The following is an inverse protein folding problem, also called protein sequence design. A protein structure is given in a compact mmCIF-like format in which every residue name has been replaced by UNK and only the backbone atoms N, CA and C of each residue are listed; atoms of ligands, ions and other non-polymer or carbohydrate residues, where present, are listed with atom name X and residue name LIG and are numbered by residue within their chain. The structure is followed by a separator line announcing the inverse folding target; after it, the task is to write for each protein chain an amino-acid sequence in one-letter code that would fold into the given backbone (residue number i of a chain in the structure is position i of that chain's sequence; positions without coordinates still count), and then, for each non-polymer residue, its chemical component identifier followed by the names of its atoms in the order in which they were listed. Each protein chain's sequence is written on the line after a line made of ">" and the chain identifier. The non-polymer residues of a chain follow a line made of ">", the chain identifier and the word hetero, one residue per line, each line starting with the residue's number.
data_IF_112289296493
#
_entry.id   IF_112289296493
#
_cell.length_a   1.000
_cell.length_b   1.000
_cell.length_c   1.000
_cell.angle_alpha   90.00
_cell.angle_beta   90.00
_cell.angle_gamma   90.00
#
_symmetry.space_group_name_H-M   'P 1'
#
loop_
_entity.id
_entity.type
_entity.pdbx_description
1 polymer ?
#
# COMPACT_ATOMS: atom_id res chain seq x y z
N UNK A 1 13.84 -7.84 -18.21
CA UNK A 1 13.25 -8.09 -17.11
C UNK A 1 11.52 -7.39 -17.52
N UNK A 2 10.46 -7.87 -17.31
CA UNK A 2 9.62 -7.41 -17.46
C UNK A 2 9.08 -5.44 -17.07
N UNK A 3 8.76 -4.82 -18.17
CA UNK A 3 8.23 -3.68 -18.06
C UNK A 3 7.26 -3.22 -16.58
N UNK A 4 6.61 -4.16 -16.73
CA UNK A 4 5.34 -4.01 -15.97
C UNK A 4 5.83 -3.93 -14.48
N UNK A 5 6.23 -5.47 -14.29
CA UNK A 5 7.19 -5.45 -13.00
C UNK A 5 8.07 -4.99 -12.37
N UNK A 6 9.12 -3.96 -13.37
CA UNK A 6 9.41 -2.99 -12.85
C UNK A 6 8.70 -1.78 -12.64
N UNK A 7 7.65 -1.05 -13.08
CA UNK A 7 6.82 -0.35 -12.64
C UNK A 7 5.91 -0.60 -11.78
N UNK A 8 5.83 -1.57 -11.39
CA UNK A 8 4.72 -2.50 -9.96
C UNK A 8 6.03 -1.89 -9.08
N UNK A 9 7.15 -2.49 -8.85
CA UNK A 9 8.22 -2.49 -7.56
C UNK A 9 8.79 -1.00 -7.48
N UNK A 10 8.85 -0.43 -8.88
CA UNK A 10 9.08 1.17 -8.59
C UNK A 10 8.06 1.89 -7.62
N UNK A 11 6.75 1.73 -7.63
CA UNK A 11 5.51 2.57 -6.82
C UNK A 11 5.79 1.74 -5.71
N UNK A 12 5.98 0.53 -5.60
CA UNK A 12 5.97 -0.48 -4.12
C UNK A 12 7.22 0.31 -3.69
N UNK A 13 8.45 0.34 -3.87
CA UNK A 13 9.83 0.87 -3.52
C UNK A 13 9.53 2.06 -3.15
N UNK A 14 8.78 3.49 -3.94
CA UNK A 14 8.49 4.53 -3.70
C UNK A 14 7.60 4.54 -2.35
N UNK A 15 7.10 4.30 -2.06
CA UNK A 15 5.83 3.91 -0.60
C UNK A 15 6.60 3.48 0.23
N UNK A 16 7.37 2.51 0.26
CA UNK A 16 8.04 1.82 1.08
C UNK A 16 8.95 2.50 1.74
N UNK A 17 9.81 3.62 1.02
CA UNK A 17 10.51 4.47 1.33
C UNK A 17 9.88 5.76 1.77
N UNK A 18 9.04 6.22 1.44
CA UNK A 18 8.08 7.34 1.88
C UNK A 18 7.58 6.48 3.04
N UNK A 19 6.91 5.34 3.29
CA UNK A 19 6.52 5.17 4.31
C UNK A 19 7.49 5.00 5.67
N UNK A 20 9.20 4.44 5.46
CA UNK A 20 10.04 4.66 6.62
C UNK A 20 10.28 5.99 6.60
N UNK A 21 9.82 7.05 6.00
CA UNK A 21 10.46 8.41 6.62
C UNK A 21 9.17 8.94 7.38
N UNK A 22 8.20 8.39 7.03
CA UNK A 22 7.06 8.97 7.91
C UNK A 22 7.21 7.92 9.40
N UNK A 23 7.53 7.07 9.27
CA UNK A 23 8.01 6.24 10.55
C UNK A 23 9.41 7.00 11.53
N UNK A 24 10.00 7.13 10.91
CA UNK A 24 11.14 7.75 11.56
C UNK A 24 10.52 9.15 12.06
N UNK A 25 10.02 9.81 11.19
CA UNK A 25 9.19 11.24 11.66
C UNK A 25 8.40 11.00 12.95
N UNK A 26 7.71 9.99 12.56
CA UNK A 26 6.59 9.88 14.32
C UNK A 26 7.46 9.16 15.22
N UNK A 27 9.00 9.37 15.33
CA UNK A 27 9.54 8.56 16.27
C UNK A 27 10.41 7.36 16.64
N UNK A 28 9.66 6.18 15.39
CA UNK A 28 9.58 4.69 15.49
C UNK A 28 11.15 4.76 14.70
N UNK A 29 11.75 4.55 15.50
CA UNK A 29 13.44 3.72 14.94
C UNK A 29 14.04 2.79 15.38
N UNK A 30 13.50 1.72 16.10
CA UNK A 30 13.95 0.62 16.82
C UNK A 30 13.84 -0.17 15.12
N UNK A 31 14.73 -1.25 15.39
CA UNK A 31 15.23 -1.85 14.13
C UNK A 31 13.49 -2.74 14.36
N UNK A 32 13.36 -3.54 15.29
CA UNK A 32 12.35 -4.70 15.12
C UNK A 32 10.93 -4.18 14.84
N UNK A 33 10.37 -2.77 15.22
CA UNK A 33 9.49 -2.03 14.79
C UNK A 33 9.38 -1.77 12.99
N UNK A 34 10.49 -1.06 13.04
CA UNK A 34 10.59 -0.78 11.35
C UNK A 34 10.44 -2.38 10.38
N UNK A 35 11.06 -3.37 10.79
CA UNK A 35 11.00 -5.20 10.30
C UNK A 35 9.80 -5.18 10.32
N UNK A 36 9.03 -4.84 11.46
CA UNK A 36 7.35 -5.36 11.23
C UNK A 36 6.52 -4.72 10.67
N UNK A 37 6.92 -3.05 10.63
CA UNK A 37 5.89 -2.53 9.60
C UNK A 37 7.03 -2.71 7.97
N UNK A 38 7.64 -3.01 8.03
CA UNK A 38 8.37 -3.66 6.14
C UNK A 38 7.65 -4.36 5.86
N UNK A 39 7.68 -5.74 6.97
CA UNK A 39 6.93 -7.05 6.58
C UNK A 39 5.32 -6.46 6.23
N UNK A 40 4.74 -5.93 7.35
CA UNK A 40 3.63 -5.37 6.67
C UNK A 40 2.87 -4.92 5.43
N UNK A 41 3.73 -3.64 5.35
CA UNK A 41 3.62 -3.20 4.22
C UNK A 41 3.66 -4.05 3.10
N UNK A 42 4.73 -5.33 2.75
CA UNK A 42 5.81 -5.85 1.89
C UNK A 42 3.92 -6.99 1.66
N UNK A 43 3.38 -7.67 2.66
CA UNK A 43 2.36 -8.43 2.38
C UNK A 43 1.23 -8.12 2.06
N UNK A 44 0.37 -6.66 2.54
CA UNK A 44 -0.27 -5.68 1.89
C UNK A 44 -0.17 -5.20 0.38
N UNK A 45 0.98 -5.21 0.17
CA UNK A 45 1.35 -5.03 -1.17
C UNK A 45 1.21 -6.29 -2.39
N UNK A 46 1.24 -6.99 -1.90
CA UNK A 46 1.28 -8.68 -2.68
C UNK A 46 -0.08 -9.02 -2.68
N UNK A 47 -0.91 -8.49 -1.42
CA UNK A 47 -2.65 -8.96 -1.51
C UNK A 47 -2.78 -7.79 -2.32
N UNK A 48 -2.76 -6.82 -2.24
CA UNK A 48 -3.33 -5.63 -3.49
C UNK A 48 -3.23 -5.39 -4.48
N UNK A 49 -1.74 -5.85 -4.98
CA UNK A 49 -1.50 -6.20 -6.50
C UNK A 49 -2.19 -7.43 -6.93
N UNK A 50 -2.10 -8.69 -6.67
CA UNK A 50 -3.16 -9.33 -6.71
C UNK A 50 -4.44 -9.58 -7.09
N UNK A 51 -4.86 -8.44 -5.79
CA UNK A 51 -6.55 -8.28 -6.51
C UNK A 51 -6.90 -6.99 -7.05
N UNK A 52 -5.81 -6.29 -7.74
CA UNK A 52 -6.27 -5.32 -8.62
C UNK A 52 -6.04 -6.22 -10.34
N UNK A 53 -4.74 -6.41 -10.25
CA UNK A 53 -4.33 -7.82 -11.35
C UNK A 53 -6.05 -8.52 -11.39
N UNK A 54 -6.80 -9.00 -10.65
CA UNK A 54 -7.87 -10.20 -10.83
C UNK A 54 -9.20 -9.68 -10.54
N UNK A 55 -9.36 -8.70 -10.09
CA UNK A 55 -10.66 -8.26 -9.47
C UNK A 55 -10.91 -6.41 -9.99
N UNK A 56 -9.81 -5.85 -10.44
CA UNK A 56 -9.60 -4.03 -9.86
C UNK A 56 -10.06 -3.79 -11.46
N UNK A 57 -9.82 -2.61 -11.67
CA UNK A 57 -9.71 -1.89 -13.30
C UNK A 57 -8.63 -2.99 -13.93
N UNK A 58 -7.20 -3.20 -13.11
CA UNK A 58 -6.08 -3.71 -13.81
C UNK A 58 -6.70 -4.92 -14.57
N UNK A 59 -7.71 -5.84 -14.36
CA UNK A 59 -8.23 -6.72 -15.27
C UNK A 59 -8.77 -6.30 -16.78
N UNK A 60 -8.98 -5.16 -16.94
CA UNK A 60 -9.39 -4.46 -18.24
C UNK A 60 -7.89 -4.21 -18.87
N UNK A 61 -6.79 -3.06 -18.17
CA UNK A 61 -6.16 -3.09 -19.19
C UNK A 61 -4.60 -2.46 -17.99
N UNK A 62 -3.54 -2.73 -18.86
CA UNK A 62 -2.04 -2.82 -17.67
C UNK A 62 -2.38 -1.53 -17.88
N UNK A 63 -2.29 -0.70 -18.24
CA UNK A 63 -2.09 1.06 -18.08
C UNK A 63 -3.35 1.03 -16.63
N UNK A 64 -4.45 0.42 -16.44
CA UNK A 64 -5.06 0.89 -15.54
C UNK A 64 -4.72 -0.01 -14.13
N UNK A 65 -4.18 -1.08 -14.59
CA UNK A 65 -3.41 -1.79 -12.97
C UNK A 65 -2.30 -0.62 -12.72
N UNK A 66 -1.58 0.29 -13.50
CA UNK A 66 -0.62 0.62 -13.09
C UNK A 66 -0.99 2.31 -12.21
N UNK A 67 -1.77 2.66 -13.22
CA UNK A 67 -2.62 4.03 -12.25
C UNK A 67 -3.28 3.20 -10.84
N UNK A 68 -4.20 2.42 -10.38
CA UNK A 68 -4.82 1.52 -9.77
C UNK A 68 -3.45 1.27 -8.45
N UNK A 69 -2.59 0.91 -9.03
CA UNK A 69 -1.26 0.53 -8.10
C UNK A 69 -0.69 2.08 -7.47
N UNK A 70 -0.57 2.75 -8.41
CA UNK A 70 0.01 4.09 -8.24
C UNK A 70 -0.88 4.90 -7.22
N UNK A 71 -2.60 4.96 -7.38
CA UNK A 71 -3.46 5.21 -6.63
C UNK A 71 -3.31 4.99 -5.51
N UNK A 72 -3.24 3.09 -4.57
CA UNK A 72 -3.32 3.00 -3.55
C UNK A 72 -2.07 3.46 -2.98
N UNK A 73 -0.28 3.84 -3.60
CA UNK A 73 0.79 4.16 -2.90
C UNK A 73 0.57 5.25 -2.59
N UNK A 74 -0.09 6.39 -3.20
CA UNK A 74 -0.29 7.62 -2.93
C UNK A 74 -1.21 7.61 -1.50
N UNK A 75 -2.42 7.42 -1.97
CA UNK A 75 -2.78 7.39 -0.55
C UNK A 75 -2.80 6.52 0.88
N UNK A 76 -2.28 5.79 0.26
CA UNK A 76 -1.82 4.99 1.44
C UNK A 76 -0.36 5.56 2.69
N UNK A 77 0.52 6.32 1.69
CA UNK A 77 1.40 7.08 2.33
C UNK A 77 0.82 8.34 2.68
N UNK A 78 -0.75 9.28 2.06
CA UNK A 78 -0.72 10.30 2.73
C UNK A 78 -1.79 10.38 4.19
N UNK A 79 -2.42 8.91 3.69
CA UNK A 79 -3.31 8.48 5.12
C UNK A 79 -2.35 8.21 6.22
N UNK A 80 -1.01 7.23 6.26
CA UNK A 80 0.21 7.55 7.46
C UNK A 80 0.86 8.77 7.46
N UNK A 81 0.96 9.31 6.73
CA UNK A 81 1.42 10.88 6.97
C UNK A 81 0.32 11.29 7.67
N UNK A 82 -0.91 11.21 7.59
CA UNK A 82 -1.95 12.07 8.90
C UNK A 82 -1.68 11.22 9.89
N UNK A 83 -1.74 10.16 10.19
CA UNK A 83 -1.48 9.47 11.67
C UNK A 83 -0.29 9.97 12.08
N UNK A 84 0.89 10.27 11.32
CA UNK A 84 2.16 10.72 11.91
C UNK A 84 1.81 11.85 12.85
N UNK A 85 1.26 12.80 11.52
CA UNK A 85 1.21 14.12 12.00
C UNK A 85 -0.45 14.17 13.35
N UNK A 86 -0.94 13.64 13.21
CA UNK A 86 -1.83 13.25 14.55
C UNK A 86 -1.36 13.07 16.20
N UNK A 87 -0.15 12.48 15.59
CA UNK A 87 0.99 12.28 17.32
C UNK A 87 0.71 10.70 17.25
N UNK A 88 0.25 9.97 16.22
CA UNK A 88 0.93 8.41 16.65
C UNK A 88 2.04 8.31 15.96
N UNK A 89 2.65 7.76 17.39
CA UNK A 89 4.02 7.50 17.48
C UNK A 89 4.12 5.34 18.32
N UNK A 90 3.44 4.85 17.80
CA UNK A 90 3.14 3.31 17.87
C UNK A 90 3.43 2.83 16.41
N UNK A 91 4.05 1.91 16.02
CA UNK A 91 4.27 1.06 14.85
C UNK A 91 3.46 -0.08 14.93
N UNK A 92 2.74 -0.67 15.81
CA UNK A 92 1.54 -1.68 15.35
C UNK A 92 0.28 -0.73 15.59
N UNK A 93 0.14 -0.07 16.27
CA UNK A 93 -0.99 1.10 15.14
C UNK A 93 -0.70 1.28 13.74
N UNK A 94 0.32 1.87 13.45
CA UNK A 94 0.98 1.89 11.57
C UNK A 94 0.69 0.70 10.71
N UNK A 95 1.27 -0.70 11.38
CA UNK A 95 1.39 -1.92 10.82
C UNK A 95 -0.50 -2.38 10.70
N UNK A 96 -1.34 -1.87 11.61
CA UNK A 96 -2.56 -2.20 11.81
C UNK A 96 -3.47 -1.11 10.86
N UNK A 97 -2.90 -0.34 10.87
CA UNK A 97 -3.93 1.06 9.84
C UNK A 97 -3.46 0.35 8.37
N UNK A 98 -2.39 -0.07 8.03
CA UNK A 98 -1.43 -0.47 6.53
C UNK A 98 -1.80 -2.11 6.07
N UNK A 99 -2.46 -2.90 7.07
CA UNK A 99 -3.65 -3.71 7.08
C UNK A 99 -5.07 -3.32 6.87
N UNK A 100 -5.50 -2.71 7.57
CA UNK A 100 -6.79 -2.31 7.22
C UNK A 100 -7.41 -1.54 6.25
N UNK A 101 -6.19 -0.80 5.33
CA UNK A 101 -6.21 0.17 3.80
C UNK A 101 -6.09 -0.82 2.87
N UNK A 102 -5.43 -2.17 3.25
CA UNK A 102 -5.34 -3.09 2.16
C UNK A 102 -7.37 -3.79 2.02
N UNK A 103 -7.33 -4.16 3.45
CA UNK A 103 -8.43 -4.81 3.46
C UNK A 103 -9.89 -3.52 2.45
N UNK A 104 -9.62 -2.60 2.93
CA UNK A 104 -10.68 -1.55 2.02
C UNK A 104 -10.37 -1.63 0.69
N UNK A 105 -9.10 -1.44 0.34
CA UNK A 105 -8.77 -1.23 -1.17
C UNK A 105 -9.21 -3.26 -1.80
N UNK A 106 -9.05 -4.19 -0.96
CA UNK A 106 -9.37 -5.64 -1.09
C UNK A 106 -11.26 -5.21 -1.55
N UNK A 107 -11.64 -4.87 -0.78
CA UNK A 107 -13.35 -5.05 -0.56
C UNK A 107 -13.55 -4.06 -1.99
N UNK A 108 -12.81 -2.59 -2.52
CA UNK A 108 -13.33 -2.08 -3.47
C UNK A 108 -12.70 -2.68 -4.54
N UNK A 109 -11.68 -3.11 -4.53
CA UNK A 109 -11.36 -4.17 -6.34
C UNK A 109 -12.37 -5.28 -6.37
N UNK A 110 -12.86 -5.92 -5.62
CA UNK A 110 -13.88 -6.84 -5.38
C UNK A 110 -15.06 -6.49 -6.25
N UNK A 111 -15.56 -5.31 -5.19
CA UNK A 111 -16.83 -4.23 -5.71
C UNK A 111 -16.86 -3.75 -7.16
N UNK A 112 -15.82 -3.21 -7.59
CA UNK A 112 -15.42 -2.74 -9.42
C UNK A 112 -16.04 -4.44 -10.32
N UNK A 113 -15.25 -5.86 -9.64
CA UNK A 113 -15.74 -7.23 -10.20
C UNK A 113 -17.00 -7.03 -10.22
N UNK A 114 -17.55 -6.69 -9.59
CA UNK A 114 -19.13 -7.35 -9.16
C UNK A 114 -20.32 -6.71 -9.73
N UNK A 115 -19.94 -4.90 -10.05
CA UNK A 115 -20.84 -3.67 -10.78
C UNK A 115 -20.35 -3.33 -11.95
N UNK A 116 -19.11 -3.75 -12.49
CA UNK A 116 -18.90 -4.20 -13.81
C UNK A 116 -18.69 -4.86 -14.59
N UNK A 117 -19.37 -5.84 -14.30
CA UNK A 117 -19.70 -6.99 -15.01
C UNK A 117 -21.81 -7.16 -15.58
#
# INVERSE_FOLDING_TARGET
>A
MNEELQKELTWAGIALVAFIAVLLFAGISEIYEIVIVIVSFSVSWLVVSYSVKNFGTGSLSKEDLQKELQAFAIILVIFLSILALAGVEDYATFAIATVAFMLTWLIRSAAIKKFSG
#
